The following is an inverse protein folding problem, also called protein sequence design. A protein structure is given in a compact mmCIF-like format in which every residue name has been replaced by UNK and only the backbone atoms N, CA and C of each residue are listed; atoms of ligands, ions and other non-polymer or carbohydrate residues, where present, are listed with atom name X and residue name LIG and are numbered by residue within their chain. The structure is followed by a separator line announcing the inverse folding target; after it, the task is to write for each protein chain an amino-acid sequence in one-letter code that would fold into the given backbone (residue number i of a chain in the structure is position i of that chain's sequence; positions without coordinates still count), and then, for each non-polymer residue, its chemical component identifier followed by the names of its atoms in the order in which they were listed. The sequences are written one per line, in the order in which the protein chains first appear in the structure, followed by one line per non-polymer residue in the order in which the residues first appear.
data_IF_877310306505
#
_entry.id   IF_877310306505
#
_cell.length_a   1.000
_cell.length_b   1.000
_cell.length_c   1.000
_cell.angle_alpha   90.00
_cell.angle_beta   90.00
_cell.angle_gamma   90.00
#
_symmetry.space_group_name_H-M   'P 1'
#
loop_
_entity.id
_entity.type
_entity.pdbx_description
1 polymer ?
#
# COMPACT_ATOMS: atom_id res chain seq x y z
N UNK A 1 14.38 5.97 -4.61
CA UNK A 1 14.13 5.71 -6.24
C UNK A 1 12.64 6.24 -6.36
N UNK A 2 12.63 7.71 -6.14
CA UNK A 2 11.23 8.50 -6.05
C UNK A 2 11.79 9.07 -7.70
N UNK A 3 12.70 9.47 -7.98
CA UNK A 3 13.03 10.27 -9.41
C UNK A 3 12.35 9.38 -10.10
N UNK A 4 12.81 8.02 -10.07
CA UNK A 4 12.27 6.63 -10.91
C UNK A 4 11.18 6.72 -11.21
N UNK A 5 10.33 6.48 -10.26
CA UNK A 5 9.27 6.34 -10.56
C UNK A 5 8.23 7.66 -10.84
N UNK A 6 8.72 9.20 -10.82
CA UNK A 6 8.23 10.13 -10.90
C UNK A 6 8.37 9.98 -12.77
N UNK A 7 9.77 9.78 -13.01
CA UNK A 7 9.64 9.57 -14.26
C UNK A 7 8.95 8.51 -15.17
N UNK A 8 8.58 7.15 -14.57
CA UNK A 8 8.18 6.03 -15.34
C UNK A 8 6.33 7.01 -15.55
N UNK A 9 5.84 7.60 -14.57
CA UNK A 9 4.55 8.27 -14.30
C UNK A 9 3.91 9.35 -15.12
N UNK A 10 5.33 10.10 -15.65
CA UNK A 10 5.37 11.34 -16.62
C UNK A 10 5.63 10.16 -18.12
N UNK A 11 5.84 9.46 -17.73
CA UNK A 11 5.44 8.53 -19.39
C UNK A 11 4.53 7.78 -19.51
N UNK A 12 3.05 8.00 -18.33
CA UNK A 12 2.23 7.09 -18.37
C UNK A 12 2.03 5.38 -18.09
N UNK A 13 2.87 5.00 -17.21
CA UNK A 13 2.80 3.88 -17.09
C UNK A 13 1.35 4.06 -15.85
N UNK A 14 0.75 2.80 -15.77
CA UNK A 14 0.10 2.81 -15.40
C UNK A 14 -0.17 2.76 -13.57
N UNK A 15 -0.45 3.49 -13.18
CA UNK A 15 -0.02 3.47 -11.42
C UNK A 15 -0.85 2.25 -10.71
N UNK A 16 -2.06 1.36 -11.66
CA UNK A 16 -2.51 0.60 -11.19
C UNK A 16 -2.33 -0.52 -11.73
N UNK A 17 -1.49 -0.91 -12.35
CA UNK A 17 -1.11 -2.48 -13.03
C UNK A 17 -0.55 -3.34 -11.90
N UNK A 18 -1.14 -4.05 -11.99
CA UNK A 18 -1.20 -5.50 -10.96
C UNK A 18 -0.35 -6.59 -11.47
N UNK A 19 0.52 -6.96 -11.10
CA UNK A 19 1.57 -8.00 -11.11
C UNK A 19 2.26 -8.03 -9.48
N UNK A 20 2.98 -9.22 -9.60
CA UNK A 20 4.19 -9.56 -8.76
C UNK A 20 3.52 -10.40 -7.80
N UNK A 21 4.51 -10.09 -6.59
CA UNK A 21 3.90 -10.92 -5.15
C UNK A 21 3.33 -9.95 -4.27
N UNK A 22 3.45 -8.86 -4.93
CA UNK A 22 3.20 -7.52 -3.75
C UNK A 22 1.77 -7.13 -4.53
N UNK A 23 1.23 -7.51 -5.51
CA UNK A 23 0.10 -7.06 -6.23
C UNK A 23 -0.26 -5.84 -7.06
N UNK A 24 0.24 -4.73 -6.54
CA UNK A 24 0.64 -3.62 -7.56
C UNK A 24 2.21 -2.31 -6.90
N UNK A 25 2.17 -1.19 -7.36
CA UNK A 25 2.89 -0.20 -6.50
C UNK A 25 2.90 -0.14 -5.51
N UNK A 26 1.44 0.65 -4.96
CA UNK A 26 1.15 1.15 -3.99
C UNK A 26 1.59 0.16 -2.76
N UNK A 27 1.08 -1.45 -3.05
CA UNK A 27 1.26 -2.43 -2.20
C UNK A 27 2.61 -2.03 -1.81
N UNK A 28 3.72 -2.57 -2.92
CA UNK A 28 4.87 -3.25 -2.21
C UNK A 28 5.99 -1.68 -1.90
N UNK A 29 5.55 -0.63 -1.99
CA UNK A 29 5.35 0.64 -1.29
C UNK A 29 5.16 1.36 -0.04
N UNK A 30 3.94 0.57 -0.13
CA UNK A 30 3.55 0.51 1.90
C UNK A 30 3.95 -0.42 2.52
N UNK A 31 4.31 -1.67 2.08
CA UNK A 31 5.28 -2.87 2.78
C UNK A 31 6.71 -2.40 2.85
N UNK A 32 7.18 -1.29 1.93
CA UNK A 32 8.45 -1.33 2.37
C UNK A 32 8.64 0.26 3.07
N UNK A 33 7.52 0.98 3.57
CA UNK A 33 7.70 1.85 4.57
C UNK A 33 8.39 3.12 3.15
N UNK A 34 7.97 3.13 1.89
CA UNK A 34 8.43 4.80 0.89
C UNK A 34 7.25 5.09 1.08
N UNK A 35 7.75 6.11 2.48
CA UNK A 35 6.33 7.47 2.48
C UNK A 35 6.66 8.22 0.80
N UNK A 36 7.43 8.84 0.69
CA UNK A 36 7.24 9.83 -0.06
C UNK A 36 6.77 9.16 -1.79
N UNK A 37 7.07 7.54 -1.91
CA UNK A 37 6.93 7.48 -2.92
C UNK A 37 5.34 7.26 -2.81
N UNK A 38 4.55 6.43 -1.62
CA UNK A 38 2.99 6.51 -1.53
C UNK A 38 2.64 7.34 -1.44
N UNK A 39 3.01 8.84 -1.50
CA UNK A 39 2.09 9.98 -1.54
C UNK A 39 2.37 10.58 -2.85
N UNK A 40 3.21 10.00 -3.48
CA UNK A 40 3.32 10.16 -5.11
C UNK A 40 2.58 9.50 -5.93
N UNK A 41 2.39 8.35 -5.69
CA UNK A 41 1.09 7.51 -6.19
C UNK A 41 0.13 7.77 -6.12
N UNK A 42 -0.69 8.10 -4.58
CA UNK A 42 -1.37 8.63 -4.34
C UNK A 42 -2.26 9.68 -4.79
N UNK A 43 -0.93 10.73 -5.23
CA UNK A 43 -1.46 12.38 -6.14
C UNK A 43 -1.54 11.80 -7.52
N UNK A 44 -1.16 10.48 -7.98
CA UNK A 44 -1.34 9.90 -9.19
C UNK A 44 -2.62 9.52 -9.26
N UNK A 45 -3.50 9.12 -8.52
CA UNK A 45 -4.79 8.47 -8.64
C UNK A 45 -4.59 6.82 -8.29
N UNK A 46 -3.30 6.47 -7.69
CA UNK A 46 -3.37 5.02 -7.02
C UNK A 46 -4.95 4.54 -6.45
N UNK A 47 -5.09 3.53 -6.96
CA UNK A 47 -6.40 3.30 -6.02
C UNK A 47 -6.42 2.45 -4.75
N UNK A 48 -6.16 3.24 -3.63
CA UNK A 48 -6.05 2.86 -2.37
C UNK A 48 -6.40 1.98 -1.91
N UNK A 49 -7.50 0.70 -2.78
CA UNK A 49 -8.31 0.26 -1.88
C UNK A 49 -8.40 -1.36 -2.73
N UNK A 50 -7.10 -1.44 -3.91
CA UNK A 50 -6.96 -2.12 -4.66
C UNK A 50 -6.40 -3.33 -4.07
N UNK A 51 -7.08 -4.48 -4.13
CA UNK A 51 -6.61 -5.89 -3.84
C UNK A 51 -5.68 -6.48 -4.61
N UNK A 52 -5.16 -7.14 -3.71
CA UNK A 52 -4.04 -8.55 -4.80
C UNK A 52 -2.69 -8.59 -3.79
N UNK A 53 -1.71 -9.73 -4.16
CA UNK A 53 -0.60 -9.94 -3.47
C UNK A 53 -0.85 -10.92 -2.06
N UNK A 54 0.57 -11.06 -1.37
CA UNK A 54 0.41 -11.25 -0.36
C UNK A 54 -0.53 -11.04 1.07
N UNK A 55 -0.15 -9.50 1.06
CA UNK A 55 -0.70 -8.86 1.83
C UNK A 55 -2.01 -8.61 1.48
N UNK A 56 -2.70 -8.39 0.40
CA UNK A 56 -4.52 -8.00 0.51
C UNK A 56 -4.80 -7.02 0.23
N UNK A 57 -3.99 -5.88 0.44
CA UNK A 57 -3.74 -4.22 0.09
C UNK A 57 -3.28 -3.99 0.51
N UNK A 58 -2.78 -2.36 0.20
CA UNK A 58 -1.40 -1.64 0.51
C UNK A 58 -2.05 -1.33 2.49
N UNK A 59 -2.68 -1.10 2.94
CA UNK A 59 -3.22 -0.77 4.19
C UNK A 59 -2.73 -1.92 5.11
N UNK A 60 -2.61 -2.61 4.77
CA UNK A 60 -2.26 -4.38 5.63
C UNK A 60 -1.11 -5.02 5.14
N UNK A 61 -0.15 -4.29 4.02
CA UNK A 61 1.30 -4.32 3.93
C UNK A 61 1.85 -3.40 4.86
N UNK A 62 1.65 -2.37 4.73
CA UNK A 62 1.84 -1.58 6.05
C UNK A 62 2.14 -1.56 7.30
N UNK A 63 1.07 -2.14 7.75
CA UNK A 63 0.33 -2.85 9.29
C UNK A 63 1.72 -3.87 9.07
N UNK A 64 1.26 -5.39 8.36
CA UNK A 64 2.52 -6.12 8.63
C UNK A 64 3.95 -5.71 8.82
N UNK A 65 4.31 -4.53 8.43
CA UNK A 65 5.28 -3.96 8.80
C UNK A 65 5.97 -2.75 9.57
N UNK A 66 4.47 -2.21 9.89
CA UNK A 66 5.04 -1.54 10.94
C UNK A 66 5.11 -0.44 10.77
N UNK A 67 4.75 -0.14 9.61
CA UNK A 67 4.77 1.20 8.71
C UNK A 67 3.76 2.26 9.08
N UNK A 68 3.76 2.95 10.40
CA UNK A 68 2.32 3.61 10.99
C UNK A 68 2.47 5.02 10.37
N UNK A 69 3.50 5.69 9.56
CA UNK A 69 3.49 6.98 8.98
C UNK A 69 2.68 6.33 7.64
N UNK A 70 2.83 5.52 6.99
CA UNK A 70 2.37 5.03 5.68
C UNK A 70 0.43 4.65 5.91
N UNK A 71 0.63 3.74 7.18
CA UNK A 71 -0.88 3.36 7.47
C UNK A 71 -1.86 4.72 7.63
N UNK A 72 -1.13 5.86 8.92
CA UNK A 72 -1.57 7.18 8.42
C UNK A 72 -1.92 7.98 7.18
N UNK A 73 -0.96 7.64 6.12
CA UNK A 73 -1.40 8.16 5.27
C UNK A 73 -2.23 7.52 4.21
N UNK A 74 -2.15 6.57 4.36
CA UNK A 74 -3.70 5.67 3.43
C UNK A 74 -5.02 5.94 3.98
N UNK A 75 -5.04 5.53 5.69
CA UNK A 75 -6.45 6.18 6.07
C UNK A 75 -6.52 7.50 5.81
N UNK A 76 -5.78 8.55 5.88
CA UNK A 76 -6.50 9.58 5.45
C UNK A 76 -6.09 9.89 3.90
N UNK A 77 -6.41 8.76 2.85
CA UNK A 77 -6.65 8.73 1.83
C UNK A 77 -8.05 7.32 1.65
N UNK A 78 -8.97 7.56 2.69
CA UNK A 78 -10.08 6.82 2.82
C UNK A 78 -9.78 5.03 2.46
N UNK A 79 -8.86 4.12 2.88
CA UNK A 79 -8.06 3.23 2.81
C UNK A 79 -9.36 2.44 3.93
N UNK A 80 -9.98 1.24 3.27
CA UNK A 80 -10.54 0.78 3.56
C UNK A 80 -10.11 0.01 5.12
N UNK A 81 -10.44 0.02 6.30
CA UNK A 81 -10.10 -0.60 7.55
C UNK A 81 -10.88 -1.89 7.94
N UNK A 82 -11.64 -2.26 6.81
CA UNK A 82 -12.46 -3.73 7.76
C UNK A 82 -12.07 -4.41 6.45
N UNK A 83 -11.06 -4.16 5.27
CA UNK A 83 -10.36 -5.22 4.29
C UNK A 83 -9.96 -6.99 5.14
N UNK A 84 -10.77 -7.85 4.47
CA UNK A 84 -10.79 -8.82 5.11
C UNK A 84 -9.39 -10.09 3.82
N UNK A 85 -8.42 -10.76 4.47
CA UNK A 85 -7.68 -11.66 3.53
C UNK A 85 -6.37 -12.29 4.39
N UNK A 86 -5.62 -13.09 3.39
CA UNK A 86 -4.59 -13.58 4.35
C UNK A 86 -4.29 -14.06 5.45
N UNK A 87 -3.37 -14.46 5.94
CA UNK A 87 -3.59 -15.45 7.07
C UNK A 87 -4.15 -15.05 8.39
N UNK A 88 -3.73 -13.62 8.64
CA UNK A 88 -3.95 -12.98 10.18
C UNK A 88 -5.52 -12.39 9.58
N UNK A 89 -6.24 -12.51 8.88
CA UNK A 89 -7.56 -11.71 8.83
C UNK A 89 -7.64 -10.14 8.89
N UNK A 90 -8.37 -9.56 9.51
CA UNK A 90 -8.69 -7.61 8.86
C UNK A 90 -7.49 -7.25 9.70
N UNK A 91 -7.37 -5.72 9.38
CA UNK A 91 -6.22 -5.23 9.77
C UNK A 91 -6.01 -4.37 10.99
N UNK A 92 -7.22 -4.75 11.98
CA UNK A 92 -6.84 -4.65 13.70
C UNK A 92 -6.24 -6.32 14.20
N UNK A 93 -6.67 -7.03 13.23
CA UNK A 93 -6.19 -8.58 14.21
C UNK A 93 -4.47 -8.62 13.24
N UNK A 94 -4.55 -7.79 12.23
CA UNK A 94 -2.99 -7.42 11.72
C UNK A 94 -1.83 -6.87 12.63
N UNK A 95 -2.86 -5.91 13.12
CA UNK A 95 -1.86 -4.80 14.36
C UNK A 95 -1.82 -5.15 15.09
N UNK A 96 -3.08 -5.97 15.76
CA UNK A 96 -2.89 -6.79 16.99
C UNK A 96 -1.69 -7.48 17.30
N UNK A 97 -1.36 -8.42 16.27
CA UNK A 97 -0.47 -9.44 16.02
C UNK A 97 0.88 -8.94 15.93
N UNK A 98 1.10 -7.51 15.11
CA UNK A 98 2.52 -7.09 15.26
C UNK A 98 3.14 -6.82 16.59
N UNK A 99 1.97 -6.13 17.34
CA UNK A 99 2.29 -5.49 18.53
C UNK A 99 2.22 -3.41 18.15
N UNK A 100 1.46 -3.37 17.48
CA UNK A 100 1.43 -1.59 17.30
C UNK A 100 0.12 -1.63 17.08
#
# INVERSE_FOLDING_TARGET
HEQVVKLLLEKNADVNAQGGCFGNALQATSAGGHEQVVKLLLENNADVNAQGGCFGNALRAALNRGHEHVVQMLLKMNADVNVQGGPYGNALQVASVGGY
#
